data_IF_947923325290
#
_entry.id   IF_947923325290
#
_cell.length_a   1.000
_cell.length_b   1.000
_cell.length_c   1.000
_cell.angle_alpha   90.00
_cell.angle_beta   90.00
_cell.angle_gamma   90.00
#
_symmetry.space_group_name_H-M   'P 1'
#
loop_
_entity.id
_entity.type
_entity.pdbx_description
1 polymer ?
#
# COMPACT_ATOMS: atom_id res chain seq x y z
N UNK A 1 22.67 28.05 57.87
CA UNK A 1 22.07 29.16 57.48
C UNK A 1 22.72 29.57 55.94
N UNK A 2 21.58 28.90 55.01
CA UNK A 2 21.97 29.43 53.71
C UNK A 2 22.79 29.71 52.60
N UNK A 3 22.58 29.19 51.46
CA UNK A 3 22.05 28.66 50.63
C UNK A 3 22.56 27.88 49.66
N UNK A 4 21.78 27.10 48.96
CA UNK A 4 21.47 27.06 47.13
C UNK A 4 22.33 27.11 46.41
N UNK A 5 22.65 26.38 45.55
CA UNK A 5 23.07 26.44 43.82
C UNK A 5 22.25 24.90 43.74
N UNK A 6 21.12 25.29 42.96
CA UNK A 6 20.62 25.82 41.57
C UNK A 6 20.91 23.97 40.57
N UNK A 7 20.10 23.66 40.56
CA UNK A 7 20.08 22.54 39.28
C UNK A 7 19.91 23.13 38.23
N UNK A 8 20.77 22.93 36.83
CA UNK A 8 20.24 23.14 35.62
C UNK A 8 21.04 21.80 34.96
N UNK A 9 21.28 21.32 33.69
CA UNK A 9 19.51 20.95 32.98
C UNK A 9 20.46 19.58 31.55
N UNK A 10 19.72 18.80 31.91
CA UNK A 10 20.06 17.83 30.40
C UNK A 10 18.49 17.54 29.54
N UNK A 11 18.79 18.71 28.64
CA UNK A 11 17.82 19.59 27.30
C UNK A 11 18.13 17.53 26.54
N UNK A 12 17.14 17.11 26.14
CA UNK A 12 17.38 16.15 25.16
C UNK A 12 16.95 16.26 23.78
N UNK A 13 17.17 17.43 23.29
CA UNK A 13 17.28 17.25 21.88
C UNK A 13 17.67 16.41 20.93
N UNK A 14 16.83 15.65 20.13
CA UNK A 14 17.70 14.82 18.61
C UNK A 14 16.19 14.05 18.43
N UNK A 15 15.25 15.12 17.53
CA UNK A 15 15.03 14.42 16.52
C UNK A 15 15.48 13.58 15.77
N UNK A 16 15.33 12.20 16.41
CA UNK A 16 15.69 11.35 15.02
C UNK A 16 14.68 11.30 13.48
N UNK A 17 15.34 12.03 12.40
CA UNK A 17 14.90 11.91 11.66
C UNK A 17 14.41 10.70 11.03
N UNK A 18 13.25 10.26 10.61
CA UNK A 18 12.78 9.29 9.47
C UNK A 18 13.77 8.75 8.96
N UNK A 19 14.35 8.11 9.03
CA UNK A 19 15.51 7.52 7.72
C UNK A 19 14.74 7.36 6.44
N UNK A 20 15.86 7.90 5.42
CA UNK A 20 15.11 8.38 4.32
C UNK A 20 15.21 6.51 3.83
N UNK A 21 13.94 6.08 3.17
CA UNK A 21 14.21 4.87 2.53
C UNK A 21 14.76 4.69 1.87
N UNK A 22 15.95 4.42 1.70
CA UNK A 22 16.90 4.10 0.53
C UNK A 22 16.24 2.92 -0.28
N UNK A 23 15.25 3.05 -1.44
CA UNK A 23 15.05 2.00 -2.27
C UNK A 23 15.74 1.94 -3.03
N UNK A 24 16.69 0.44 -2.67
CA UNK A 24 17.67 0.10 -3.52
C UNK A 24 17.20 -0.20 -5.31
N UNK A 25 18.28 -0.27 -5.96
CA UNK A 25 17.88 -0.79 -7.30
C UNK A 25 17.42 -2.24 -7.53
N UNK A 26 16.17 -1.69 -7.56
CA UNK A 26 15.23 -3.41 -7.50
C UNK A 26 15.34 -3.79 -9.02
N UNK A 27 15.64 -4.64 -9.15
CA UNK A 27 15.66 -5.87 -10.58
C UNK A 27 14.32 -5.73 -11.39
N UNK A 28 14.60 -5.66 -12.55
CA UNK A 28 13.33 -5.14 -13.35
C UNK A 28 12.15 -5.77 -13.45
N UNK A 29 12.06 -6.83 -12.86
CA UNK A 29 10.84 -7.80 -12.47
C UNK A 29 9.86 -7.20 -11.29
N UNK A 30 8.76 -6.08 -11.53
CA UNK A 30 8.03 -5.38 -10.80
C UNK A 30 6.75 -5.91 -10.50
N UNK A 31 5.66 -5.33 -9.73
CA UNK A 31 4.84 -6.06 -9.09
C UNK A 31 3.52 -6.53 -10.73
N UNK A 32 3.24 -7.57 -10.15
CA UNK A 32 2.02 -8.12 -11.14
C UNK A 32 0.81 -8.31 -10.35
N UNK A 33 -0.47 -7.76 -10.75
CA UNK A 33 -1.26 -7.63 -10.43
C UNK A 33 -2.26 -8.62 -11.21
N UNK A 34 -3.02 -9.39 -10.71
CA UNK A 34 -3.68 -10.60 -11.33
C UNK A 34 -5.41 -10.47 -10.85
N UNK A 35 -6.25 -9.94 -11.93
CA UNK A 35 -8.08 -10.13 -11.03
C UNK A 35 -8.50 -11.82 -11.52
N UNK A 36 -8.81 -12.48 -10.14
CA UNK A 36 -9.02 -13.64 -11.27
C UNK A 36 -10.81 -13.67 -11.00
N UNK A 37 -11.36 -14.25 -12.00
CA UNK A 37 -12.68 -14.47 -11.63
C UNK A 37 -13.84 -14.81 -10.26
N UNK A 38 -13.97 -14.05 -10.36
CA UNK A 38 -15.14 -14.05 -9.36
C UNK A 38 -14.18 -13.96 -8.16
N UNK A 39 -13.23 -13.94 -7.64
CA UNK A 39 -12.71 -13.45 -7.07
C UNK A 39 -11.71 -12.63 -6.91
N UNK A 40 -10.37 -12.79 -6.10
CA UNK A 40 -9.95 -11.17 -5.73
C UNK A 40 -8.46 -11.09 -6.55
N UNK A 41 -8.06 -9.83 -6.40
CA UNK A 41 -6.72 -9.32 -7.52
C UNK A 41 -5.55 -10.24 -6.18
N UNK A 42 -4.71 -11.25 -6.93
CA UNK A 42 -3.46 -11.34 -6.63
C UNK A 42 -2.13 -10.72 -7.47
N UNK A 43 -1.47 -10.19 -6.25
CA UNK A 43 -0.43 -9.08 -6.03
C UNK A 43 0.88 -10.59 -5.97
N UNK A 44 1.81 -9.88 -6.54
CA UNK A 44 3.08 -11.07 -6.76
C UNK A 44 4.34 -10.16 -7.40
N UNK A 45 5.58 -10.25 -6.81
CA UNK A 45 6.70 -9.34 -7.08
C UNK A 45 7.05 -8.63 -6.06
N UNK A 46 7.85 -7.69 -6.20
CA UNK A 46 8.25 -6.26 -5.61
C UNK A 46 6.93 -5.24 -5.78
N UNK A 47 6.48 -5.26 -4.30
CA UNK A 47 5.22 -3.69 -4.18
C UNK A 47 5.28 -3.73 -2.58
N UNK A 48 4.78 -2.38 -2.60
CA UNK A 48 4.91 -2.05 -1.32
C UNK A 48 2.94 -1.46 -1.31
N UNK A 49 2.52 -1.65 -0.27
CA UNK A 49 0.92 -1.41 0.28
C UNK A 49 1.39 -0.89 1.45
N UNK A 50 0.53 0.37 0.97
CA UNK A 50 0.26 1.82 1.99
C UNK A 50 -0.87 2.00 1.89
N UNK A 51 -1.72 2.81 2.93
CA UNK A 51 -3.13 3.65 3.22
C UNK A 51 -2.77 4.87 2.49
N UNK A 52 -4.02 5.49 2.72
CA UNK A 52 -4.00 6.82 1.72
C UNK A 52 -3.21 8.23 2.90
N UNK A 53 -2.88 7.66 4.14
CA UNK A 53 -1.81 8.42 4.84
C UNK A 53 -0.71 8.32 3.99
N UNK A 54 0.01 7.33 3.60
CA UNK A 54 1.25 6.96 3.26
C UNK A 54 1.82 6.27 4.18
N UNK A 55 0.61 5.42 5.10
CA UNK A 55 1.48 4.53 6.26
C UNK A 55 1.95 3.06 5.52
N UNK A 56 2.89 2.29 5.84
CA UNK A 56 2.83 1.10 5.60
C UNK A 56 1.87 -0.15 5.85
N UNK A 57 1.72 -0.82 5.32
CA UNK A 57 0.79 -2.13 5.78
C UNK A 57 1.64 -3.21 5.19
N UNK A 58 2.15 -4.08 6.07
CA UNK A 58 2.86 -5.22 6.13
C UNK A 58 2.08 -6.19 5.34
N UNK A 59 2.28 -6.50 4.59
CA UNK A 59 1.51 -7.82 3.10
C UNK A 59 1.82 -9.40 4.07
N UNK A 60 2.71 -8.88 5.04
CA UNK A 60 2.90 -10.53 5.74
C UNK A 60 3.55 -11.78 4.60
N UNK A 61 3.61 -11.55 3.28
CA UNK A 61 4.26 -12.36 2.66
C UNK A 61 4.24 -11.85 0.75
N UNK A 62 5.41 -12.00 0.23
CA UNK A 62 5.67 -11.70 -1.49
C UNK A 62 4.24 -12.06 -2.29
N UNK A 63 3.34 -12.58 -1.67
CA UNK A 63 1.75 -13.08 -2.25
C UNK A 63 0.78 -12.31 -2.15
N UNK A 64 0.05 -11.34 -2.21
CA UNK A 64 -0.97 -11.25 -1.16
C UNK A 64 -2.35 -11.68 -2.33
N UNK A 65 -3.44 -11.54 -1.61
CA UNK A 65 -4.40 -11.91 -1.77
C UNK A 65 -5.28 -10.33 -1.56
N UNK A 66 -5.71 -9.29 -2.48
CA UNK A 66 -6.43 -8.19 -2.03
C UNK A 66 -7.77 -8.23 -2.43
N UNK A 67 -8.97 -7.59 -1.50
CA UNK A 67 -10.63 -7.85 -1.87
C UNK A 67 -10.79 -7.26 -2.82
N UNK A 68 -11.65 -7.83 -3.69
CA UNK A 68 -12.17 -6.96 -4.99
C UNK A 68 -13.86 -7.05 -4.94
N UNK A 69 -14.05 -8.14 -4.30
CA UNK A 69 -15.64 -8.06 -3.73
C UNK A 69 -16.40 -7.17 -2.39
N UNK A 70 -15.97 -6.57 -2.07
CA UNK A 70 -16.02 -5.91 -1.27
C UNK A 70 -16.35 -5.96 0.38
N UNK A 71 -16.51 -7.41 0.55
CA UNK A 71 -17.36 -8.44 1.36
C UNK A 71 -16.10 -8.93 2.80
N UNK A 72 -14.82 -8.63 2.54
CA UNK A 72 -14.13 -9.24 3.30
C UNK A 72 -14.26 -8.61 4.39
N UNK A 73 -13.80 -8.89 5.99
CA UNK A 73 -13.89 -8.71 7.55
C UNK A 73 -12.70 -8.50 7.41
N UNK A 74 -11.62 -8.63 6.62
CA UNK A 74 -9.92 -8.20 6.63
C UNK A 74 -9.06 -7.67 5.53
N UNK A 75 -10.03 -6.49 5.55
CA UNK A 75 -9.74 -5.53 4.57
C UNK A 75 -8.60 -4.93 4.89
N UNK A 76 -7.68 -4.37 3.72
CA UNK A 76 -7.79 -4.74 2.70
C UNK A 76 -7.54 -6.07 1.54
N UNK A 77 -7.19 -7.27 3.32
CA UNK A 77 -6.83 -8.22 2.11
C UNK A 77 -8.38 -9.21 1.94
N UNK A 78 -8.32 -10.52 1.11
CA UNK A 78 -9.40 -11.54 0.83
C UNK A 78 -9.56 -12.76 2.15
N UNK A 79 -10.50 -12.90 2.90
CA UNK A 79 -10.32 -13.53 3.31
C UNK A 79 -11.46 -14.85 2.62
N UNK A 80 -11.99 -14.72 1.66
CA UNK A 80 -12.63 -15.77 0.67
C UNK A 80 -14.17 -15.04 0.68
N UNK A 81 -14.69 -14.21 1.50
CA UNK A 81 -16.00 -13.95 1.81
C UNK A 81 -16.91 -13.26 0.23
N UNK A 82 -16.11 -13.44 -0.93
CA UNK A 82 -16.79 -13.36 -2.21
C UNK A 82 -16.84 -14.87 -2.63
N UNK A 83 -16.87 -15.89 -2.24
CA UNK A 83 -17.39 -17.15 -2.33
C UNK A 83 -18.70 -16.77 -1.81
N UNK A 84 -19.04 -16.45 -0.47
CA UNK A 84 -20.34 -16.53 0.21
C UNK A 84 -20.75 -15.38 0.02
N UNK A 85 -20.70 -14.77 -0.14
CA UNK A 85 -21.24 -13.43 -0.84
C UNK A 85 -21.95 -13.37 -2.40
N UNK A 86 -21.36 -14.71 -3.41
CA UNK A 86 -21.88 -14.68 -4.42
C UNK A 86 -21.01 -13.81 -5.34
N UNK A 87 -19.99 -13.32 -5.17
CA UNK A 87 -19.32 -12.48 -5.87
C UNK A 87 -19.17 -13.17 -7.76
N UNK A 88 -19.69 -12.04 -8.74
CA UNK A 88 -19.46 -12.43 -9.92
C UNK A 88 -19.00 -11.06 -10.81
N UNK A 89 -18.02 -11.35 -11.35
CA UNK A 89 -17.41 -10.58 -12.34
C UNK A 89 -15.82 -11.25 -13.15
N UNK A 90 -15.67 -10.97 -14.34
CA UNK A 90 -14.68 -11.28 -15.06
C UNK A 90 -13.10 -10.85 -14.54
N UNK A 91 -12.02 -11.79 -15.25
CA UNK A 91 -10.82 -11.40 -14.94
C UNK A 91 -10.38 -9.85 -15.51
N UNK A 92 -11.11 -9.88 -16.84
CA UNK A 92 -10.59 -9.13 -18.06
C UNK A 92 -12.08 -7.87 -18.08
N UNK A 93 -11.84 -6.56 -18.34
CA UNK A 93 -12.62 -5.77 -18.32
C UNK A 93 -13.54 -6.10 -19.32
N UNK A 94 -14.62 -5.85 -19.37
CA UNK A 94 -15.77 -6.34 -20.30
C UNK A 94 -15.71 -5.26 -21.14
N UNK A 95 -15.99 -3.98 -21.02
CA UNK A 95 -15.66 -2.60 -21.69
C UNK A 95 -14.16 -2.22 -21.74
N UNK A 96 -13.95 -1.80 -23.06
CA UNK A 96 -12.42 -0.84 -23.19
C UNK A 96 -12.50 -0.01 -21.92
N UNK A 97 -11.28 0.41 -21.73
CA UNK A 97 -10.99 2.21 -20.95
C UNK A 97 -10.26 2.92 -21.38
N UNK A 98 -11.14 4.04 -21.27
CA UNK A 98 -10.56 4.98 -22.74
C UNK A 98 -9.42 5.40 -22.04
N UNK A 99 -8.01 4.73 -23.14
CA UNK A 99 -6.74 5.22 -22.96
C UNK A 99 -6.65 6.47 -22.79
N UNK A 100 -7.17 7.66 -23.69
CA UNK A 100 -7.35 8.89 -23.62
C UNK A 100 -7.28 9.79 -22.15
N UNK A 101 -7.68 8.69 -21.16
CA UNK A 101 -7.84 9.83 -19.84
C UNK A 101 -6.52 9.17 -19.11
N UNK A 102 -6.12 8.30 -18.96
CA UNK A 102 -4.84 8.26 -18.77
C UNK A 102 -3.61 8.80 -18.94
N UNK A 103 -3.11 8.79 -19.97
CA UNK A 103 -2.47 9.90 -20.72
C UNK A 103 -2.77 11.42 -19.74
N UNK A 104 -3.68 11.63 -20.07
CA UNK A 104 -3.64 13.37 -19.57
C UNK A 104 -2.94 13.24 -17.92
N UNK A 105 -3.34 12.73 -17.54
CA UNK A 105 -2.85 12.44 -16.10
C UNK A 105 -1.50 12.31 -15.75
N UNK A 106 -0.92 11.10 -16.31
CA UNK A 106 0.88 11.26 -16.44
C UNK A 106 1.18 12.86 -16.78
N UNK A 107 0.53 13.07 -17.93
CA UNK A 107 1.27 14.46 -18.35
C UNK A 107 1.27 15.50 -17.33
N UNK A 108 0.02 15.49 -16.34
CA UNK A 108 -0.40 16.35 -15.60
C UNK A 108 0.55 16.53 -14.71
N UNK A 109 1.15 15.41 -14.04
CA UNK A 109 2.24 14.90 -12.53
C UNK A 109 3.52 15.60 -13.07
N UNK A 110 3.85 15.89 -14.42
CA UNK A 110 5.27 15.91 -15.11
C UNK A 110 5.76 17.42 -15.03
N UNK A 111 4.56 18.12 -14.78
CA UNK A 111 4.68 19.92 -15.26
C UNK A 111 4.91 19.95 -13.38
#
# INVERSE_FOLDING_TARGET
>A
MTRHLSAEPELVDEAGSPAEVDAGPGDDAGATITPYRDGPLIVRGDFRLVDQDGVEIDPGRATIALCRCGKSGIKPFCDGAHKRSGFSAPSAPSRPRPAAQLQRETRRSED
#
